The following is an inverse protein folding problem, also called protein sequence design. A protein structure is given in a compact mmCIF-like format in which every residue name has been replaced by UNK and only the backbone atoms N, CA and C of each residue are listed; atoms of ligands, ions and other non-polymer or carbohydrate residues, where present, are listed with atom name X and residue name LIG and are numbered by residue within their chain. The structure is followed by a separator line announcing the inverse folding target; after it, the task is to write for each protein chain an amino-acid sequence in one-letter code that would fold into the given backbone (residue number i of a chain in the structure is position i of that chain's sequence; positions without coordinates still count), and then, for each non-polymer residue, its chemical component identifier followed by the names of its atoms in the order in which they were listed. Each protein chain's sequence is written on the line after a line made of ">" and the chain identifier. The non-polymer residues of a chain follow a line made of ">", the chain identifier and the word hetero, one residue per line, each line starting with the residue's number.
data_IF_831592761185
#
_entry.id   IF_831592761185
#
_cell.length_a   1.000
_cell.length_b   1.000
_cell.length_c   1.000
_cell.angle_alpha   90.00
_cell.angle_beta   90.00
_cell.angle_gamma   90.00
#
_symmetry.space_group_name_H-M   'P 1'
#
loop_
_entity.id
_entity.type
_entity.pdbx_description
1 polymer ?
#
# COMPACT_ATOMS: atom_id res chain seq x y z
N UNK A 1 -4.17 17.84 8.58
CA UNK A 1 -3.21 16.74 7.10
C UNK A 1 -1.94 16.09 7.75
N UNK A 2 -2.30 14.81 7.59
CA UNK A 2 -1.01 13.86 8.69
C UNK A 2 -0.42 13.36 7.88
N UNK A 3 1.32 13.39 7.56
CA UNK A 3 1.92 13.02 6.86
C UNK A 3 2.58 11.70 8.17
N UNK A 4 1.91 10.68 7.72
CA UNK A 4 2.44 9.27 8.51
C UNK A 4 3.68 8.75 7.77
N UNK A 5 5.18 9.33 7.85
CA UNK A 5 6.48 8.80 7.47
C UNK A 5 5.97 7.00 8.40
N UNK A 6 5.04 6.28 7.83
CA UNK A 6 5.21 4.70 8.50
C UNK A 6 6.77 4.10 8.12
N UNK A 7 7.89 4.97 8.59
CA UNK A 7 9.20 3.96 8.19
C UNK A 7 8.83 2.61 9.47
N UNK A 8 8.33 1.78 8.58
CA UNK A 8 8.08 0.08 9.37
C UNK A 8 9.11 -0.53 9.33
N UNK A 9 10.04 -0.79 10.17
CA UNK A 9 10.61 -1.94 10.48
C UNK A 9 10.38 -3.27 11.27
N UNK A 10 9.56 -3.86 10.27
CA UNK A 10 9.40 -5.44 11.23
C UNK A 10 9.23 -6.61 11.01
N UNK A 11 9.45 -7.38 11.38
CA UNK A 11 9.86 -8.76 11.49
C UNK A 11 8.32 -9.95 12.21
N UNK A 12 8.18 -10.84 11.39
CA UNK A 12 6.99 -11.68 12.03
C UNK A 12 5.96 -10.82 12.54
N UNK A 13 5.25 -9.83 11.69
CA UNK A 13 4.33 -8.77 12.16
C UNK A 13 3.03 -8.78 11.12
N UNK A 14 1.80 -8.33 11.78
CA UNK A 14 0.70 -8.07 11.55
C UNK A 14 0.40 -6.63 11.68
N UNK A 15 0.39 -5.75 10.67
CA UNK A 15 0.17 -4.00 10.46
C UNK A 15 -1.36 -3.48 9.71
N UNK A 16 -1.45 -3.00 10.51
CA UNK A 16 -2.87 -2.98 10.33
C UNK A 16 -3.13 -1.23 10.38
N UNK A 17 -3.26 -0.60 9.06
CA UNK A 17 -3.60 1.22 9.18
C UNK A 17 -4.79 1.26 8.46
N UNK A 18 -5.71 1.57 9.25
CA UNK A 18 -7.29 1.39 8.38
C UNK A 18 -8.23 2.56 8.41
N UNK A 19 -7.04 3.60 8.19
CA UNK A 19 -7.08 4.75 8.40
C UNK A 19 -6.53 5.88 6.91
N UNK A 20 -7.21 6.86 6.34
CA UNK A 20 -6.57 7.61 5.61
C UNK A 20 -4.90 7.93 5.57
N UNK A 21 -4.20 7.60 4.49
CA UNK A 21 -3.07 8.31 4.72
C UNK A 21 -2.39 9.15 3.84
N UNK A 22 -1.56 9.74 3.52
CA UNK A 22 -1.11 10.88 2.86
C UNK A 22 0.00 9.90 1.98
N UNK A 23 0.83 9.44 2.75
CA UNK A 23 1.65 8.62 2.10
C UNK A 23 2.70 7.58 3.02
N UNK A 24 3.21 5.98 2.76
CA UNK A 24 3.31 5.50 3.34
C UNK A 24 5.05 4.79 2.87
N UNK A 25 5.62 4.56 3.20
CA UNK A 25 6.57 3.92 3.15
C UNK A 25 7.43 2.97 4.13
N UNK A 26 7.05 1.96 3.40
CA UNK A 26 7.60 0.38 4.43
C UNK A 26 8.70 0.24 3.98
N UNK A 27 9.86 -0.01 4.80
CA UNK A 27 11.72 0.00 5.07
C UNK A 27 11.92 -1.34 6.09
N UNK A 28 12.55 -2.55 5.14
CA UNK A 28 13.32 -3.75 5.86
C UNK A 28 12.43 -4.15 6.21
N UNK A 29 11.08 -4.72 6.17
CA UNK A 29 10.11 -5.42 6.65
C UNK A 29 10.46 -7.23 6.21
N UNK A 30 10.36 -7.57 6.94
CA UNK A 30 10.50 -9.48 6.70
C UNK A 30 9.39 -10.24 7.53
N UNK A 31 8.73 -11.27 6.62
CA UNK A 31 7.82 -11.65 6.78
C UNK A 31 6.46 -11.10 7.53
N UNK A 32 5.86 -9.59 6.81
CA UNK A 32 5.04 -9.13 7.54
C UNK A 32 3.75 -9.07 6.36
N UNK A 33 2.66 -9.33 7.26
CA UNK A 33 1.22 -9.01 6.34
C UNK A 33 1.05 -7.33 6.86
N UNK A 34 1.11 -6.56 5.83
CA UNK A 34 0.72 -4.99 6.05
C UNK A 34 -0.47 -4.43 5.08
N UNK A 35 -1.37 -4.39 5.94
CA UNK A 35 -3.08 -3.50 5.24
C UNK A 35 -2.77 -2.08 5.67
N UNK A 36 -2.88 -1.41 4.58
CA UNK A 36 -3.30 0.33 4.71
C UNK A 36 -4.52 0.18 3.92
N UNK A 37 -5.16 1.50 4.66
CA UNK A 37 -6.31 1.95 4.14
C UNK A 37 -5.90 3.30 2.99
N UNK A 38 -6.97 3.59 1.81
CA UNK A 38 -6.44 4.60 1.08
C UNK A 38 -5.60 5.61 1.61
N UNK A 39 -4.54 5.32 0.40
CA UNK A 39 -3.06 6.61 0.80
C UNK A 39 -3.61 7.48 -0.91
N UNK A 40 -3.49 8.83 -0.51
CA UNK A 40 -3.78 9.80 -1.14
C UNK A 40 -2.31 10.25 -2.16
N UNK A 41 -0.55 9.51 -1.69
CA UNK A 41 -0.45 9.77 -2.79
C UNK A 41 0.24 8.11 -2.79
N UNK A 42 1.51 8.10 -2.69
CA UNK A 42 2.44 6.88 -2.81
C UNK A 42 1.92 5.93 -1.95
N UNK A 43 2.47 4.74 -2.21
CA UNK A 43 2.81 3.53 -0.88
C UNK A 43 4.24 3.03 -1.55
N UNK A 44 5.25 2.99 -0.82
CA UNK A 44 6.59 2.99 -1.15
C UNK A 44 7.01 2.02 -0.54
N UNK A 45 7.29 0.42 -0.91
CA UNK A 45 7.98 -0.45 -0.14
C UNK A 45 9.41 -1.02 -0.82
N UNK A 46 10.15 -0.50 0.13
CA UNK A 46 11.96 -0.99 0.15
C UNK A 46 12.96 -1.72 0.99
N UNK A 47 13.45 -2.56 0.60
CA UNK A 47 14.41 -3.65 0.74
C UNK A 47 12.95 -4.39 1.94
N UNK A 48 12.16 -5.00 1.70
CA UNK A 48 10.90 -5.55 1.83
C UNK A 48 11.05 -7.72 1.55
N UNK A 49 10.91 -8.27 2.25
CA UNK A 49 11.12 -9.45 1.80
C UNK A 49 10.24 -10.69 2.62
N UNK A 50 9.78 -11.21 1.53
CA UNK A 50 8.33 -12.37 2.35
C UNK A 50 6.64 -11.48 3.19
N UNK A 51 6.95 -10.64 2.17
CA UNK A 51 6.01 -9.82 2.55
C UNK A 51 3.92 -10.06 1.95
N UNK A 52 3.11 -9.49 2.35
CA UNK A 52 1.89 -9.69 1.89
C UNK A 52 1.33 -8.23 2.02
N UNK A 53 0.89 -7.80 0.69
CA UNK A 53 0.81 -6.52 1.24
C UNK A 53 -0.64 -5.74 0.35
N UNK A 54 -1.74 -5.12 1.34
CA UNK A 54 -3.14 -4.87 0.62
C UNK A 54 -2.72 -3.28 0.73
N UNK A 55 -3.25 -2.55 -0.35
CA UNK A 55 -3.40 -1.43 -0.13
C UNK A 55 -4.14 -0.38 -1.42
N UNK A 56 -4.79 0.24 -0.93
CA UNK A 56 -5.21 1.32 -1.99
C UNK A 56 -4.65 2.48 -2.11
N UNK A 57 -3.81 3.22 -3.16
CA UNK A 57 -3.11 4.09 -3.18
C UNK A 57 -3.15 4.77 -4.68
N UNK A 58 -2.49 6.21 -4.54
CA UNK A 58 -2.20 6.84 -6.39
C UNK A 58 -1.29 5.83 -7.28
N UNK A 59 -0.45 5.78 -6.17
CA UNK A 59 1.00 5.27 -6.86
C UNK A 59 1.36 4.48 -6.27
N UNK A 60 1.92 3.15 -6.62
CA UNK A 60 2.28 2.02 -5.45
C UNK A 60 4.39 1.95 -6.69
N UNK A 61 4.49 1.52 -5.73
CA UNK A 61 6.14 1.61 -5.88
C UNK A 61 6.87 0.65 -4.71
N UNK A 62 7.72 -0.64 -5.79
CA UNK A 62 8.81 -1.57 -4.67
C UNK A 62 10.22 -0.77 -5.34
N UNK A 63 11.02 -1.44 -4.18
CA UNK A 63 12.61 -0.92 -4.53
C UNK A 63 13.17 -1.87 -4.03
N UNK A 64 14.62 -3.00 -4.21
CA UNK A 64 15.25 -4.08 -3.64
C UNK A 64 14.39 -4.76 -2.73
N UNK A 65 13.15 -5.36 -3.15
CA UNK A 65 11.93 -6.18 -2.39
C UNK A 65 11.72 -7.97 -3.58
N UNK A 66 11.95 -8.49 -2.22
CA UNK A 66 11.73 -10.05 -2.54
C UNK A 66 10.67 -10.77 -2.33
N UNK A 67 9.73 -11.76 -3.21
CA UNK A 67 8.63 -12.63 -2.56
C UNK A 67 7.94 -11.27 -2.31
N UNK A 68 6.92 -10.82 -2.71
CA UNK A 68 5.95 -10.14 -2.47
C UNK A 68 4.60 -10.32 -2.71
N UNK A 69 4.03 -10.47 -2.12
CA UNK A 69 2.34 -10.18 -2.82
C UNK A 69 1.53 -9.50 -2.69
N UNK A 70 1.18 -8.71 -3.92
CA UNK A 70 0.47 -7.28 -3.69
C UNK A 70 -1.24 -7.45 -3.71
N UNK A 71 -1.66 -6.89 -2.92
CA UNK A 71 -3.05 -6.76 -3.43
C UNK A 71 -3.32 -5.52 -3.59
N UNK A 72 -3.68 -4.86 -4.73
CA UNK A 72 -3.90 -3.53 -5.37
C UNK A 72 -4.86 -3.10 -5.60
N UNK A 73 -5.55 -1.64 -5.36
CA UNK A 73 -5.74 -0.94 -6.47
C UNK A 73 -4.65 0.11 -6.65
N UNK A 74 -4.99 0.72 -7.76
CA UNK A 74 -3.73 1.91 -8.18
C UNK A 74 -4.42 2.45 -9.45
N UNK A 75 -4.12 4.06 -9.17
CA UNK A 75 -4.50 4.93 -10.12
C UNK A 75 -3.93 4.58 -11.33
N UNK A 76 -1.89 5.22 -10.82
CA UNK A 76 -1.67 4.98 -11.88
C UNK A 76 -0.72 3.66 -12.04
N UNK A 77 0.13 3.16 -12.99
CA UNK A 77 0.91 2.22 -13.53
C UNK A 77 1.58 1.67 -12.11
N UNK A 78 1.75 0.90 -10.92
CA UNK A 78 2.44 0.51 -10.14
C UNK A 78 4.39 0.00 -11.43
N UNK A 79 5.16 0.53 -10.43
CA UNK A 79 6.90 1.25 -10.85
C UNK A 79 7.45 -0.39 -9.88
N UNK A 80 8.36 -1.24 -10.08
CA UNK A 80 8.74 -2.20 -9.80
C UNK A 80 9.89 -1.73 -10.39
N UNK A 81 11.35 -1.58 -9.08
CA UNK A 81 13.12 -1.58 -9.45
C UNK A 81 13.21 -2.43 -8.64
N UNK A 82 14.69 -3.08 -9.28
CA UNK A 82 15.76 -4.23 -8.34
C UNK A 82 14.73 -5.01 -7.77
N UNK A 83 13.58 -5.99 -8.32
CA UNK A 83 12.80 -6.43 -7.23
C UNK A 83 12.85 -7.64 -8.02
N UNK A 84 12.52 -9.03 -7.11
CA UNK A 84 12.22 -10.24 -7.73
C UNK A 84 10.80 -10.92 -7.21
N UNK A 85 10.02 -11.57 -7.74
CA UNK A 85 9.20 -12.41 -7.36
C UNK A 85 7.75 -11.70 -6.62
N UNK A 86 7.82 -10.88 -7.71
CA UNK A 86 6.47 -9.52 -7.07
C UNK A 86 5.21 -10.19 -8.28
N UNK A 87 4.21 -10.45 -7.08
CA UNK A 87 3.21 -10.97 -7.80
C UNK A 87 1.59 -9.71 -7.25
N UNK A 88 1.17 -9.37 -8.28
CA UNK A 88 0.05 -8.59 -8.19
C UNK A 88 -1.46 -9.34 -8.12
N UNK A 89 -2.65 -8.86 -7.63
CA UNK A 89 -3.56 -9.14 -7.53
C UNK A 89 -4.72 -7.78 -7.35
N UNK A 90 -5.97 -8.26 -7.72
CA UNK A 90 -6.86 -7.14 -7.56
C UNK A 90 -7.21 -6.85 -5.76
N UNK A 91 -7.38 -6.18 -5.66
CA UNK A 91 -7.88 -5.59 -4.39
C UNK A 91 -8.94 -5.85 -3.75
N UNK A 92 -9.52 -7.19 -3.16
CA UNK A 92 -10.74 -7.39 -2.07
C UNK A 92 -10.45 -6.81 -1.18
N UNK A 93 -11.20 -5.54 -0.44
CA UNK A 93 -10.67 -5.15 1.01
C UNK A 93 -12.47 -4.60 1.45
N UNK A 94 -12.56 -4.75 2.89
CA UNK A 94 -13.74 -4.07 3.14
C UNK A 94 -13.44 -3.92 4.85
N UNK A 95 -13.99 -2.79 5.33
CA UNK A 95 -14.11 -2.25 6.94
C UNK A 95 -14.86 -1.40 7.04
N UNK A 96 -15.45 -0.95 8.62
CA UNK A 96 -16.35 0.08 8.39
C UNK A 96 -15.51 1.05 8.17
N UNK A 97 -16.46 2.14 7.01
CA UNK A 97 -16.69 3.19 7.20
C UNK A 97 -14.65 3.81 5.60
N UNK A 98 -14.74 2.67 5.23
CA UNK A 98 -14.06 2.52 4.11
C UNK A 98 -14.31 3.25 2.79
N UNK A 99 -15.64 3.29 2.86
CA UNK A 99 -16.32 3.97 1.78
C UNK A 99 -16.19 5.75 1.18
N UNK A 100 -16.21 6.15 2.53
CA UNK A 100 -16.13 7.61 3.24
C UNK A 100 -14.92 8.57 3.09
N UNK A 101 -13.87 7.05 2.83
CA UNK A 101 -12.71 7.15 3.36
C UNK A 101 -11.72 7.07 1.31
N UNK A 102 -12.57 6.30 0.69
CA UNK A 102 -12.07 6.01 -0.82
C UNK A 102 -12.68 7.21 -1.69
N UNK A 103 -13.81 7.71 -0.90
CA UNK A 103 -14.34 9.14 -1.88
C UNK A 103 -13.72 10.26 -1.37
N UNK A 104 -13.75 10.34 -0.46
CA UNK A 104 -12.94 11.49 -0.18
C UNK A 104 -10.70 11.48 -0.50
N UNK A 105 -10.54 10.31 -0.49
CA UNK A 105 -9.26 9.92 -0.78
C UNK A 105 -8.84 9.92 -2.60
N UNK A 106 -9.96 9.40 -3.13
CA UNK A 106 -10.01 9.29 -4.78
C UNK A 106 -11.13 10.40 -5.29
N UNK A 107 -12.02 11.24 -4.96
CA UNK A 107 -12.77 12.26 -5.46
C UNK A 107 -12.67 12.86 -6.69
N UNK A 108 -11.63 12.61 -6.99
CA UNK A 108 -11.41 13.16 -8.61
C UNK A 108 -11.34 11.98 -9.55
N UNK A 109 -11.33 10.35 -9.28
CA UNK A 109 -11.64 9.52 -10.46
C UNK A 109 -13.27 9.23 -10.07
N UNK A 110 -13.70 9.56 -9.32
CA UNK A 110 -15.43 9.07 -9.28
C UNK A 110 -16.34 9.94 -10.08
N UNK A 111 -15.57 11.63 -9.80
CA UNK A 111 -16.36 12.85 -10.22
C UNK A 111 -16.68 12.57 -12.01
N UNK A 112 -15.73 12.08 -12.62
CA UNK A 112 -15.19 12.08 -13.60
C UNK A 112 -15.62 10.95 -14.52
N UNK A 113 -16.21 10.16 -14.29
CA UNK A 113 -17.34 8.79 -14.99
C UNK A 113 -18.58 9.13 -15.13
#
# INVERSE_FOLDING_TARGET
>A
MIFINVAVFFKDCCILILDYTASVTVDDCDHCLIVTGPSKASVFLRNCENCSVFTPCTQFRTRDCVNIDVFLFCITKPIIETSTAIRFRSLAMYYDCIEGIITSTFASIFYFG
#
